data_IF_549163409874
#
_entry.id   IF_549163409874
#
_cell.length_a   1.000
_cell.length_b   1.000
_cell.length_c   1.000
_cell.angle_alpha   90.00
_cell.angle_beta   90.00
_cell.angle_gamma   90.00
#
_symmetry.space_group_name_H-M   'P 1'
#
loop_
_entity.id
_entity.type
_entity.pdbx_description
1 polymer ?
#
# COMPACT_ATOMS: atom_id res chain seq x y z
N UNK A 1 -6.38 -16.53 12.68
CA UNK A 1 -5.84 -15.69 11.69
C UNK A 1 -6.46 -14.72 10.48
N UNK A 2 -7.51 -14.33 11.17
CA UNK A 2 -8.84 -13.65 10.41
C UNK A 2 -8.04 -11.98 9.37
N UNK A 3 -7.04 -11.74 10.30
CA UNK A 3 -6.31 -10.30 8.98
C UNK A 3 -5.59 -10.99 8.31
N UNK A 4 -5.40 -11.93 7.75
CA UNK A 4 -4.40 -12.32 6.90
C UNK A 4 -4.78 -12.53 5.19
N UNK A 5 -5.97 -12.22 4.85
CA UNK A 5 -6.78 -12.42 3.28
C UNK A 5 -6.81 -10.77 3.02
N UNK A 6 -6.34 -10.02 4.23
CA UNK A 6 -6.70 -8.43 3.48
C UNK A 6 -5.18 -8.34 3.79
N UNK A 7 -4.64 -8.61 4.39
CA UNK A 7 -2.63 -8.28 4.47
C UNK A 7 -2.68 -8.83 4.07
N UNK A 8 -2.97 -9.76 2.91
CA UNK A 8 -1.83 -10.78 1.63
C UNK A 8 -2.43 -10.05 0.43
N UNK A 9 -3.69 -9.39 0.60
CA UNK A 9 -4.42 -8.53 -0.93
C UNK A 9 -3.88 -7.61 -0.71
N UNK A 10 -3.53 -6.55 0.64
CA UNK A 10 -2.70 -5.29 0.32
C UNK A 10 -1.18 -5.65 -0.26
N UNK A 11 -0.54 -6.37 0.47
CA UNK A 11 0.68 -6.70 -0.01
C UNK A 11 0.96 -7.67 -1.52
N UNK A 12 -0.19 -7.95 -1.42
CA UNK A 12 0.04 -8.87 -3.13
C UNK A 12 -0.73 -7.65 -4.49
N UNK A 13 -1.25 -6.84 -4.18
CA UNK A 13 -1.86 -5.11 -4.76
C UNK A 13 -0.42 -4.45 -5.11
N UNK A 14 0.35 -4.10 -3.83
CA UNK A 14 1.23 -3.81 -3.73
C UNK A 14 2.36 -4.26 -4.89
N UNK A 15 2.65 -4.88 -4.63
CA UNK A 15 3.60 -5.83 -5.30
C UNK A 15 3.62 -5.78 -6.72
N UNK A 16 2.30 -6.32 -6.95
CA UNK A 16 1.58 -5.91 -8.41
C UNK A 16 1.86 -4.49 -9.10
N UNK A 17 1.26 -3.26 -8.24
CA UNK A 17 1.47 -2.61 -8.49
C UNK A 17 3.13 -1.50 -9.19
N UNK A 18 4.14 -2.03 -7.95
CA UNK A 18 5.20 -1.25 -8.32
C UNK A 18 5.97 -2.07 -8.84
N UNK A 19 5.86 -3.09 -9.15
CA UNK A 19 6.95 -4.02 -10.09
C UNK A 19 5.98 -3.56 -11.65
N UNK A 20 4.81 -3.07 -12.04
CA UNK A 20 4.46 -2.08 -13.16
C UNK A 20 4.92 -1.19 -13.17
N UNK A 21 4.98 -0.34 -11.87
CA UNK A 21 5.72 0.93 -12.07
C UNK A 21 7.24 1.53 -11.95
N UNK A 22 8.01 0.13 -11.52
CA UNK A 22 9.61 0.34 -11.80
C UNK A 22 9.66 -0.12 -13.37
N UNK A 23 8.69 -1.29 -14.22
CA UNK A 23 9.08 -1.38 -15.60
C UNK A 23 8.36 -0.23 -16.18
N UNK A 24 7.52 0.51 -16.06
CA UNK A 24 7.29 1.95 -16.58
C UNK A 24 8.30 3.20 -16.35
N UNK A 25 8.98 3.08 -15.14
CA UNK A 25 9.81 4.16 -15.36
C UNK A 25 10.90 4.00 -16.00
N UNK A 26 11.80 2.50 -15.79
CA UNK A 26 12.88 2.11 -16.99
C UNK A 26 12.84 2.16 -17.78
N UNK A 27 11.59 2.17 -18.33
CA UNK A 27 11.02 2.18 -19.81
C UNK A 27 10.74 3.24 -20.74
N UNK A 28 10.50 4.15 -19.86
CA UNK A 28 10.18 5.79 -19.91
C UNK A 28 11.44 6.31 -20.65
N UNK A 29 11.51 7.05 -21.82
CA UNK A 29 12.98 7.58 -22.26
C UNK A 29 12.40 9.37 -22.27
N UNK A 30 10.76 9.82 -22.10
CA UNK A 30 11.13 11.05 -21.75
C UNK A 30 11.33 11.41 -20.68
N UNK A 31 11.40 10.54 -19.21
CA UNK A 31 11.55 10.86 -17.50
C UNK A 31 13.16 11.17 -17.68
N UNK A 32 13.17 12.49 -16.66
CA UNK A 32 14.53 12.75 -16.45
C UNK A 32 14.73 11.87 -15.31
N UNK A 33 16.35 11.77 -15.41
CA UNK A 33 16.74 10.15 -14.17
C UNK A 33 16.69 10.41 -13.11
N UNK A 34 16.72 12.25 -12.53
CA UNK A 34 16.02 11.84 -10.94
C UNK A 34 14.39 11.86 -10.91
N UNK A 35 13.44 11.64 -11.99
CA UNK A 35 12.25 11.19 -11.78
C UNK A 35 12.17 9.52 -11.97
N UNK A 36 13.31 9.14 -12.74
CA UNK A 36 13.35 7.27 -12.59
C UNK A 36 14.16 7.48 -11.33
N UNK A 37 14.98 7.77 -11.07
CA UNK A 37 15.62 7.27 -9.65
C UNK A 37 14.58 7.80 -8.21
N UNK A 38 13.59 8.52 -8.23
CA UNK A 38 12.56 8.66 -7.56
C UNK A 38 11.16 7.69 -7.49
N UNK A 39 11.02 7.25 -8.69
CA UNK A 39 9.86 6.51 -8.73
C UNK A 39 10.64 5.09 -8.47
N UNK A 40 11.64 4.56 -8.73
CA UNK A 40 12.33 3.33 -8.47
C UNK A 40 12.92 3.16 -6.91
N UNK A 41 13.12 4.06 -6.11
CA UNK A 41 13.74 4.37 -4.44
C UNK A 41 12.42 3.65 -4.19
N UNK A 42 11.18 4.63 -4.45
CA UNK A 42 10.21 4.70 -3.79
C UNK A 42 9.09 3.13 -4.02
N UNK A 43 9.39 2.80 -5.02
CA UNK A 43 9.11 0.96 -5.38
C UNK A 43 9.37 0.14 -4.78
N UNK A 44 10.80 0.14 -4.12
CA UNK A 44 11.85 -0.92 -3.85
C UNK A 44 11.49 -0.61 -2.05
N UNK A 45 11.00 0.70 -1.66
CA UNK A 45 10.24 0.83 -0.91
C UNK A 45 9.19 -0.21 -0.51
N UNK A 46 8.53 0.29 -0.99
CA UNK A 46 7.04 -0.39 -0.70
C UNK A 46 6.88 -1.87 -0.68
N UNK A 47 7.91 -2.40 -1.72
CA UNK A 47 7.76 -3.98 -2.13
C UNK A 47 8.78 -4.49 -0.40
N UNK A 48 9.78 -3.86 -0.42
CA UNK A 48 10.78 -3.92 0.51
C UNK A 48 9.28 -4.05 1.93
N UNK A 49 8.52 -2.82 2.45
CA UNK A 49 7.77 -3.24 3.34
C UNK A 49 6.75 -4.10 3.13
N UNK A 50 6.22 -4.53 1.87
CA UNK A 50 4.95 -5.08 1.79
C UNK A 50 5.79 -7.07 2.06
N UNK A 51 6.99 -7.04 1.35
CA UNK A 51 7.81 -8.45 1.41
C UNK A 51 7.61 -8.61 2.99
N UNK A 52 8.18 -7.41 3.53
CA UNK A 52 8.63 -7.91 5.20
C UNK A 52 7.29 -7.86 6.05
N UNK A 53 6.31 -7.11 5.50
CA UNK A 53 5.30 -7.39 6.40
C UNK A 53 4.22 -8.93 5.86
N UNK A 54 4.85 -9.05 5.30
CA UNK A 54 3.82 -10.70 4.54
C UNK A 54 4.57 -11.75 5.67
N UNK A 55 6.40 -11.56 5.57
CA UNK A 55 6.97 -12.39 6.14
C UNK A 55 6.90 -12.29 7.63
N UNK A 56 6.52 -11.56 8.55
CA UNK A 56 5.69 -11.19 9.71
C UNK A 56 4.94 -11.51 10.09
N UNK A 57 4.08 -11.70 9.35
CA UNK A 57 2.56 -12.75 9.25
C UNK A 57 2.47 -13.83 9.18
N UNK A 58 3.27 -14.41 8.12
CA UNK A 58 3.62 -15.68 8.08
C UNK A 58 4.12 -16.73 9.30
N UNK A 59 5.38 -15.80 9.81
CA UNK A 59 6.57 -16.08 10.92
C UNK A 59 5.71 -15.82 12.02
N UNK A 60 4.25 -15.39 12.08
CA UNK A 60 3.71 -15.26 13.90
C UNK A 60 4.19 -13.74 14.52
N UNK A 61 4.75 -12.97 14.05
CA UNK A 61 5.69 -11.69 14.91
C UNK A 61 4.48 -11.54 15.69
N UNK A 62 4.70 -11.21 16.61
CA UNK A 62 3.63 -10.13 17.84
C UNK A 62 3.84 -8.76 17.13
N UNK A 63 4.81 -7.83 16.47
CA UNK A 63 4.08 -7.28 15.72
C UNK A 63 3.30 -6.77 14.74
N UNK A 64 3.02 -7.71 14.16
CA UNK A 64 2.58 -7.62 12.65
C UNK A 64 1.31 -6.96 12.59
N UNK A 65 0.51 -7.24 13.76
CA UNK A 65 -0.56 -6.67 13.62
C UNK A 65 -0.50 -4.67 13.62
N UNK A 66 0.06 -4.33 14.17
CA UNK A 66 0.78 -3.28 14.81
C UNK A 66 1.32 -2.52 12.89
N UNK A 67 2.31 -3.61 12.51
CA UNK A 67 3.02 -3.40 11.58
C UNK A 67 2.20 -3.37 9.90
N UNK A 68 1.13 -3.98 9.99
CA UNK A 68 0.23 -3.99 9.16
C UNK A 68 -1.11 -2.49 8.93
N UNK A 69 -1.37 -2.23 10.28
CA UNK A 69 -2.06 -1.19 10.71
C UNK A 69 -1.31 0.34 9.81
N UNK A 70 0.32 0.38 10.09
CA UNK A 70 1.08 1.49 9.50
C UNK A 70 1.28 1.22 8.36
N UNK A 71 1.55 0.07 7.54
CA UNK A 71 1.54 0.34 6.21
C UNK A 71 0.28 0.44 5.49
N UNK A 72 -0.63 0.01 5.68
CA UNK A 72 -2.03 0.52 5.51
C UNK A 72 -2.55 2.34 5.41
N UNK A 73 -1.74 2.57 6.52
CA UNK A 73 -2.08 3.97 6.94
C UNK A 73 -1.05 4.40 5.64
N UNK A 74 0.48 3.97 5.81
CA UNK A 74 0.98 4.53 4.75
C UNK A 74 0.73 4.73 3.23
N UNK A 75 0.01 3.11 2.90
CA UNK A 75 -0.46 3.25 1.41
C UNK A 75 -1.38 4.00 1.23
N UNK A 76 -2.68 4.03 2.13
CA UNK A 76 -3.54 5.21 2.13
C UNK A 76 -3.28 6.70 1.84
N UNK A 77 -2.35 7.37 2.74
CA UNK A 77 -1.65 8.53 2.58
C UNK A 77 -0.87 8.98 1.12
N UNK A 78 -0.77 7.77 1.36
CA UNK A 78 1.00 7.86 -0.25
C UNK A 78 -0.19 8.35 -1.73
N UNK A 79 -1.59 7.35 -1.29
CA UNK A 79 -2.05 7.15 -2.53
C UNK A 79 -2.72 8.51 -3.02
N UNK A 80 -2.99 9.37 -2.00
CA UNK A 80 -4.27 10.15 -2.05
C UNK A 80 -3.16 11.38 -2.02
N UNK A 81 -2.27 11.77 -1.40
CA UNK A 81 -1.57 12.77 -1.93
C UNK A 81 -1.23 12.64 -3.40
N UNK A 82 -0.51 11.28 -3.69
CA UNK A 82 -0.47 10.99 -5.08
C UNK A 82 -1.74 11.53 -6.00
N UNK A 83 -3.17 10.92 -5.71
CA UNK A 83 -4.00 11.68 -6.69
C UNK A 83 -4.70 13.00 -7.05
N UNK A 84 -3.96 13.65 -5.58
CA UNK A 84 -4.38 14.83 -5.39
C UNK A 84 -3.07 15.35 -6.41
N UNK A 85 -1.80 15.24 -6.30
CA UNK A 85 -0.82 15.81 -6.99
C UNK A 85 -1.10 15.92 -8.34
N UNK A 86 -2.02 14.52 -9.27
CA UNK A 86 -1.98 14.56 -10.61
C UNK A 86 -3.36 15.04 -11.32
N UNK A 87 -4.39 15.33 -10.46
CA UNK A 87 -5.47 15.98 -10.60
C UNK A 87 -5.47 17.29 -10.26
N UNK A 88 -4.01 18.09 -9.53
CA UNK A 88 -3.94 19.26 -9.87
C UNK A 88 -2.68 19.60 -11.05
N UNK A 89 -2.29 19.05 -11.49
CA UNK A 89 -0.99 18.72 -12.42
C UNK A 89 -1.79 18.63 -14.10
N UNK A 90 -3.12 18.92 -13.72
CA UNK A 90 -3.37 18.80 -15.40
C UNK A 90 -2.58 17.40 -16.37
N UNK A 91 -2.70 16.42 -15.88
CA UNK A 91 -2.20 15.16 -16.65
C UNK A 91 -3.70 14.86 -18.03
N UNK A 92 -3.31 14.11 -18.57
CA UNK A 92 -4.59 13.33 -19.90
C UNK A 92 -5.41 12.48 -18.88
N UNK A 93 -6.54 13.04 -19.40
CA UNK A 93 -7.81 12.31 -18.52
C UNK A 93 -7.54 10.58 -17.81
N UNK A 94 -7.31 9.63 -19.03
CA UNK A 94 -6.73 8.57 -18.93
C UNK A 94 -5.69 8.31 -17.81
N UNK A 95 -4.79 9.03 -18.34
CA UNK A 95 -3.66 8.86 -16.75
C UNK A 95 -4.62 9.44 -15.50
N UNK A 96 -5.51 10.40 -15.57
CA UNK A 96 -6.22 10.87 -14.44
C UNK A 96 -6.87 9.69 -13.82
N UNK A 97 -7.63 8.95 -14.50
CA UNK A 97 -8.60 8.03 -14.43
C UNK A 97 -8.00 6.88 -14.02
N UNK A 98 -6.82 6.06 -14.29
CA UNK A 98 -5.83 5.36 -14.38
C UNK A 98 -5.47 5.24 -12.73
N UNK A 99 -5.46 6.50 -11.94
CA UNK A 99 -4.10 6.23 -10.98
C UNK A 99 -5.47 6.94 -9.82
N UNK A 100 -7.24 7.37 -10.51
CA UNK A 100 -7.67 7.32 -8.98
C UNK A 100 -8.57 6.04 -8.97
N UNK A 101 -8.56 5.06 -10.44
CA UNK A 101 -8.74 3.56 -9.67
C UNK A 101 -8.16 3.21 -8.76
N UNK A 102 -6.58 3.09 -9.21
CA UNK A 102 -5.55 2.47 -8.40
C UNK A 102 -5.85 3.14 -6.78
N UNK A 103 -5.50 4.60 -6.63
CA UNK A 103 -5.87 5.15 -5.24
C UNK A 103 -7.00 4.55 -4.74
N UNK A 104 -8.39 4.18 -4.93
CA UNK A 104 -9.45 3.66 -4.68
C UNK A 104 -9.37 2.66 -4.09
N UNK A 105 -8.62 1.52 -4.99
CA UNK A 105 -8.40 0.05 -4.65
C UNK A 105 -7.58 -0.07 -3.69
N UNK A 106 -6.38 1.34 -3.48
CA UNK A 106 -5.26 0.54 -2.29
C UNK A 106 -5.91 1.40 -1.07
N UNK A 107 -6.72 2.44 -1.04
CA UNK A 107 -7.31 2.93 0.01
C UNK A 107 -8.39 1.69 0.62
N UNK A 108 -9.33 1.46 -0.48
CA UNK A 108 -10.18 -0.01 -0.03
C UNK A 108 -9.83 -1.20 0.60
N UNK A 109 -8.47 -1.99 0.09
CA UNK A 109 -7.50 -2.61 1.04
C UNK A 109 -6.95 -1.93 2.34
N UNK A 110 -6.21 -1.01 2.08
CA UNK A 110 -6.45 -0.52 3.32
C UNK A 110 -6.84 -0.12 4.31
N UNK A 111 -8.16 0.00 4.39
CA UNK A 111 -9.53 0.21 5.30
C UNK A 111 -9.99 -1.02 5.38
N UNK A 112 -9.87 -1.91 4.41
CA UNK A 112 -10.17 -3.45 5.02
C UNK A 112 -9.09 -4.15 6.19
N UNK A 113 -7.91 -3.55 6.02
CA UNK A 113 -6.39 -3.92 7.04
C UNK A 113 -7.07 -3.25 8.08
N UNK A 114 -7.47 -1.82 7.99
CA UNK A 114 -7.41 -0.98 9.40
C UNK A 114 -8.60 -2.01 10.41
N UNK A 115 -9.41 -2.29 9.68
CA UNK A 115 -10.83 -3.03 10.08
C UNK A 115 -10.56 -4.04 10.75
N UNK A 116 -9.93 -4.99 9.80
CA UNK A 116 -9.31 -6.16 10.41
C UNK A 116 -8.69 -6.15 11.79
N UNK A 117 -7.53 -5.47 11.84
CA UNK A 117 -6.97 -5.01 12.73
C UNK A 117 -7.85 -4.62 14.24
N UNK A 118 -8.72 -4.11 14.32
CA UNK A 118 -9.33 -2.91 15.08
C UNK A 118 -10.23 -4.06 16.05
N UNK A 119 -10.66 -4.92 15.60
CA UNK A 119 -11.87 -6.15 15.66
C UNK A 119 -11.61 -6.83 17.36
N UNK A 120 -10.36 -6.70 17.79
CA UNK A 120 -10.08 -7.44 18.71
C UNK A 120 -9.63 -6.79 20.21
N UNK A 121 -10.56 -6.21 20.71
CA UNK A 121 -10.68 -5.39 21.70
C UNK A 121 -11.62 -5.57 22.67
N UNK A 122 -11.62 -6.82 22.82
CA UNK A 122 -13.18 -6.89 24.40
C UNK A 122 -11.96 -7.71 25.31
N UNK A 123 -11.67 -7.21 26.38
CA UNK A 123 -11.03 -7.71 27.49
C UNK A 123 -12.11 -8.33 28.19
N UNK A 124 -12.46 -10.10 28.48
CA UNK A 124 -13.60 -10.57 29.30
C UNK A 124 -13.01 -9.74 30.54
N UNK A 125 -13.76 -8.92 31.26
CA UNK A 125 -13.68 -8.88 32.68
C UNK A 125 -14.39 -10.16 33.40
N UNK A 126 -13.42 -10.97 33.88
CA UNK A 126 -14.30 -11.65 34.81
C UNK A 126 -14.66 -11.66 35.81
N UNK A 127 -16.01 -11.49 36.37
CA UNK A 127 -16.71 -11.30 37.62
C UNK A 127 -16.13 -12.07 38.84
N UNK A 128 -15.44 -11.28 39.76
CA UNK A 128 -14.77 -12.15 41.02
C UNK A 128 -15.98 -12.52 41.84
#
# INVERSE_FOLDING_TARGET
MRTWPAVAALCGWTTFLWIIRIKNAVGDDRASASGKVIAVITALAFLGAAGALASAHVRGHAGARRSAAVFALISIVYWLIRAATIVVRDHPIGFTVVHAVLALITVGLGVWVLRSVSTRSVPRRTPS
#
